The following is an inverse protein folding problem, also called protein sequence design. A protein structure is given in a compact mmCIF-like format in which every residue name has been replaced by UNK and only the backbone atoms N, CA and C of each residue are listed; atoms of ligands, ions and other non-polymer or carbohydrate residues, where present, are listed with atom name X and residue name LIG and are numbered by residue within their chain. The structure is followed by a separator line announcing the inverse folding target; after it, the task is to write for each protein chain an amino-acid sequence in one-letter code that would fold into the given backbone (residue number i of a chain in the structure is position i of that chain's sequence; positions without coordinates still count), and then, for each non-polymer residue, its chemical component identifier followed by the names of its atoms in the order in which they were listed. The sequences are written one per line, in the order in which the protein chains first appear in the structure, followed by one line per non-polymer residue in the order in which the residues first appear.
data_IF_904878522667
#
_entry.id   IF_904878522667
#
_cell.length_a   1.000
_cell.length_b   1.000
_cell.length_c   1.000
_cell.angle_alpha   90.00
_cell.angle_beta   90.00
_cell.angle_gamma   90.00
#
_symmetry.space_group_name_H-M   'P 1'
#
loop_
_entity.id
_entity.type
_entity.pdbx_description
1 polymer ?
#
# COMPACT_ATOMS: atom_id res chain seq x y z
N UNK A 1 -20.36 -10.55 -2.71
CA UNK A 1 -18.92 -10.44 -1.33
C UNK A 1 -18.76 -11.89 -2.01
N UNK A 2 -16.92 -11.63 -2.67
CA UNK A 2 -16.36 -12.77 -2.58
C UNK A 2 -15.85 -13.06 -1.46
N UNK A 3 -15.74 -14.04 -0.47
CA UNK A 3 -15.14 -14.37 0.33
C UNK A 3 -13.84 -15.99 0.32
N UNK A 4 -12.41 -15.33 0.64
CA UNK A 4 -10.72 -15.88 0.13
C UNK A 4 -10.38 -16.24 1.50
N UNK A 5 -10.48 -17.26 2.09
CA UNK A 5 -10.46 -17.91 3.12
C UNK A 5 -8.59 -17.88 3.02
N UNK A 6 -7.99 -18.88 2.72
CA UNK A 6 -6.32 -19.17 2.35
C UNK A 6 -6.35 -18.98 0.99
N UNK A 7 -5.29 -18.24 0.67
CA UNK A 7 -4.21 -18.90 -0.72
C UNK A 7 -3.12 -19.23 -0.69
N UNK A 8 -2.43 -20.04 -0.71
CA UNK A 8 -0.99 -20.35 -0.51
C UNK A 8 -0.44 -21.19 -1.76
N UNK A 9 1.15 -21.05 -2.01
CA UNK A 9 1.66 -20.71 -3.12
C UNK A 9 2.24 -20.03 -4.23
N UNK A 10 2.25 -20.79 -5.10
CA UNK A 10 2.20 -19.21 -6.06
C UNK A 10 1.21 -19.49 -7.19
N UNK A 11 0.34 -18.42 -6.67
CA UNK A 11 -0.56 -17.93 -7.20
C UNK A 11 -1.08 -16.41 -7.79
N UNK A 12 -2.04 -16.92 -9.25
CA UNK A 12 -2.16 -15.10 -9.52
C UNK A 12 -3.34 -15.41 -9.59
N UNK A 13 -4.36 -13.99 -9.33
CA UNK A 13 -5.29 -13.78 -9.31
C UNK A 13 -5.33 -12.24 -10.79
N UNK A 14 -6.56 -13.05 -11.22
CA UNK A 14 -6.32 -12.08 -12.44
C UNK A 14 -7.35 -10.63 -11.90
N UNK A 15 -8.63 -11.11 -11.62
CA UNK A 15 -9.08 -9.28 -11.08
C UNK A 15 -10.09 -9.92 -10.36
N UNK A 16 -10.54 -8.99 -8.78
CA UNK A 16 -11.50 -9.38 -8.17
C UNK A 16 -12.29 -8.09 -8.10
N UNK A 17 -13.65 -7.95 -8.69
CA UNK A 17 -14.60 -6.78 -8.62
C UNK A 17 -15.59 -6.94 -7.82
N UNK A 18 -15.80 -5.93 -6.78
CA UNK A 18 -17.05 -5.49 -6.34
C UNK A 18 -16.47 -5.53 -4.85
N UNK A 19 -17.55 -6.03 -3.97
CA UNK A 19 -17.19 -6.54 -2.30
C UNK A 19 -16.37 -8.22 -1.85
N UNK A 20 -15.16 -7.98 -1.39
CA UNK A 20 -14.23 -8.50 -1.20
C UNK A 20 -13.53 -8.97 0.16
N UNK A 21 -13.64 -10.23 0.22
CA UNK A 21 -12.97 -10.39 1.90
C UNK A 21 -11.51 -11.69 1.74
N UNK A 22 -10.35 -10.70 2.06
CA UNK A 22 -9.09 -12.04 1.99
C UNK A 22 -8.61 -12.41 3.58
N UNK A 23 -8.86 -13.44 4.14
CA UNK A 23 -8.54 -13.80 5.63
C UNK A 23 -6.49 -13.24 5.43
N UNK A 24 -6.21 -14.32 4.48
CA UNK A 24 -4.83 -14.78 4.59
C UNK A 24 -4.02 -15.05 2.85
N UNK A 25 -3.27 -14.47 2.58
CA UNK A 25 -2.45 -14.79 1.45
C UNK A 25 -1.15 -15.33 1.19
N UNK A 26 -0.02 -16.31 1.65
CA UNK A 26 0.69 -17.06 1.96
C UNK A 26 1.88 -17.46 0.34
N UNK A 27 2.58 -16.61 0.07
CA UNK A 27 3.79 -16.97 -0.58
C UNK A 27 3.95 -16.44 -2.05
N UNK A 28 4.38 -16.49 -3.14
CA UNK A 28 4.46 -15.51 -4.52
C UNK A 28 3.23 -15.59 -4.77
N UNK A 29 2.78 -14.28 -5.40
CA UNK A 29 1.90 -13.86 -6.30
C UNK A 29 1.57 -12.51 -7.38
N UNK A 30 1.01 -12.94 -7.98
CA UNK A 30 0.63 -11.44 -8.44
C UNK A 30 -0.89 -11.18 -8.90
N UNK A 31 -1.63 -9.72 -8.28
CA UNK A 31 -2.58 -9.90 -8.58
C UNK A 31 -2.97 -8.41 -9.44
N UNK A 32 -3.86 -8.69 -10.80
CA UNK A 32 -3.74 -7.75 -11.70
C UNK A 32 -4.48 -6.69 -11.27
N UNK A 33 -5.59 -6.91 -10.93
CA UNK A 33 -6.70 -5.82 -10.50
C UNK A 33 -7.83 -5.90 -9.20
N UNK A 34 -7.55 -5.24 -8.70
CA UNK A 34 -8.61 -5.43 -7.39
C UNK A 34 -9.42 -4.02 -7.42
N UNK A 35 -10.65 -3.94 -7.42
CA UNK A 35 -11.40 -3.16 -7.84
C UNK A 35 -13.13 -3.13 -6.49
N UNK A 36 -12.86 -2.31 -6.10
CA UNK A 36 -14.71 -2.12 -4.81
C UNK A 36 -13.93 -1.90 -3.91
N UNK A 37 -14.77 -2.56 -3.17
CA UNK A 37 -14.48 -2.63 -1.09
C UNK A 37 -14.12 -4.00 -0.95
N UNK A 38 -12.78 -3.66 -0.25
CA UNK A 38 -11.78 -4.97 0.14
C UNK A 38 -11.22 -4.94 1.43
N UNK A 39 -11.37 -5.93 2.09
CA UNK A 39 -10.24 -6.18 3.81
C UNK A 39 -9.73 -7.64 3.38
N UNK A 40 -8.09 -7.51 3.41
CA UNK A 40 -7.24 -8.40 3.65
C UNK A 40 -6.72 -8.00 4.66
N UNK A 41 -6.79 -9.33 5.51
CA UNK A 41 -6.32 -9.48 6.85
C UNK A 41 -4.61 -9.64 7.04
N UNK A 42 -3.98 -10.53 6.24
CA UNK A 42 -2.77 -10.94 6.32
C UNK A 42 -2.24 -11.10 4.71
N UNK A 43 -1.21 -10.46 4.26
CA UNK A 43 -0.52 -10.83 3.25
C UNK A 43 1.15 -11.50 3.68
N UNK A 44 1.72 -12.46 3.62
CA UNK A 44 3.16 -12.99 3.77
C UNK A 44 3.44 -13.75 2.99
N UNK A 45 4.74 -13.10 1.99
CA UNK A 45 5.70 -13.56 1.02
C UNK A 45 5.89 -12.65 0.18
N UNK A 46 6.15 -12.74 -1.09
CA UNK A 46 6.47 -12.00 -2.18
C UNK A 46 5.21 -11.92 -3.36
N UNK A 47 5.12 -10.51 -3.81
CA UNK A 47 4.27 -10.30 -4.69
C UNK A 47 4.48 -8.86 -5.86
N UNK A 48 3.39 -8.96 -6.28
CA UNK A 48 3.05 -7.36 -7.26
C UNK A 48 1.48 -7.06 -7.39
N UNK A 49 1.12 -5.98 -7.42
CA UNK A 49 0.02 -6.03 -7.63
C UNK A 49 -0.33 -4.82 -8.13
N UNK A 50 -0.89 -4.81 -9.50
CA UNK A 50 -1.05 -3.85 -10.70
C UNK A 50 -1.56 -2.85 -10.25
N UNK A 51 -3.11 -3.00 -10.39
CA UNK A 51 -3.97 -2.05 -9.89
C UNK A 51 -4.89 -2.08 -8.60
N UNK A 52 -5.18 -1.35 -7.88
CA UNK A 52 -5.96 -1.50 -6.23
C UNK A 52 -6.73 0.12 -6.30
N UNK A 53 -7.71 -0.03 -6.95
CA UNK A 53 -9.01 0.89 -7.26
C UNK A 53 -10.20 0.44 -6.32
N UNK A 54 -10.48 1.52 -5.34
CA UNK A 54 -11.65 1.59 -4.40
C UNK A 54 -11.25 2.00 -2.87
N UNK A 55 -12.06 1.00 -1.95
CA UNK A 55 -12.04 1.25 -0.92
C UNK A 55 -11.31 -0.01 0.17
N UNK A 56 -10.11 0.04 0.48
CA UNK A 56 -9.45 -1.14 1.00
C UNK A 56 -8.87 -0.97 2.59
N UNK A 57 -8.79 -1.85 3.39
CA UNK A 57 -7.97 -2.29 4.57
C UNK A 57 -7.10 -3.58 4.29
N UNK A 58 -5.95 -3.36 4.49
CA UNK A 58 -5.31 -4.24 4.73
C UNK A 58 -4.79 -3.79 6.17
N UNK A 59 -4.68 -5.14 6.92
CA UNK A 59 -4.35 -5.23 8.09
C UNK A 59 -2.47 -5.43 8.55
N UNK A 60 -2.28 -6.52 7.70
CA UNK A 60 -0.16 -6.98 7.79
C UNK A 60 0.06 -7.22 6.50
N UNK A 61 0.84 -6.53 6.00
CA UNK A 61 1.73 -6.82 4.88
C UNK A 61 3.38 -7.34 5.53
N UNK A 62 3.73 -8.17 5.28
CA UNK A 62 4.74 -9.03 5.68
C UNK A 62 5.87 -10.03 4.07
N UNK A 63 6.70 -8.87 3.99
CA UNK A 63 7.77 -9.54 2.74
C UNK A 63 8.03 -8.45 1.62
N UNK A 64 7.94 -9.04 0.79
CA UNK A 64 8.45 -8.34 -0.31
C UNK A 64 7.39 -7.55 -1.65
N UNK A 65 7.14 -6.22 -1.67
CA UNK A 65 5.36 -5.89 -2.32
C UNK A 65 6.09 -5.10 -3.34
N UNK A 66 5.45 -5.36 -4.45
CA UNK A 66 5.35 -3.75 -5.64
C UNK A 66 3.80 -3.86 -5.78
N UNK A 67 3.61 -2.51 -5.77
CA UNK A 67 2.23 -2.10 -6.17
C UNK A 67 2.24 -0.67 -6.99
N UNK A 68 2.00 -1.17 -8.10
CA UNK A 68 2.09 0.13 -9.29
C UNK A 68 1.32 1.30 -9.13
N UNK A 69 -0.40 1.15 -8.88
CA UNK A 69 -1.12 1.97 -8.58
C UNK A 69 -2.07 1.44 -7.79
N UNK A 70 -2.14 2.29 -6.95
CA UNK A 70 -3.24 2.70 -5.94
C UNK A 70 -4.17 3.47 -5.65
N UNK A 71 -5.27 3.77 -5.81
CA UNK A 71 -6.22 4.65 -6.22
C UNK A 71 -7.78 4.49 -5.43
N UNK A 72 -7.87 5.79 -4.73
CA UNK A 72 -9.46 5.52 -3.56
C UNK A 72 -8.67 5.62 -2.18
N UNK A 73 -9.92 5.27 -1.23
CA UNK A 73 -9.25 5.35 0.34
C UNK A 73 -9.12 3.99 0.79
N UNK A 74 -7.45 4.19 1.27
CA UNK A 74 -6.96 2.62 1.52
C UNK A 74 -6.26 3.17 2.69
N UNK A 75 -6.68 1.62 3.67
CA UNK A 75 -5.28 2.04 4.96
C UNK A 75 -4.73 0.37 5.47
N UNK A 76 -3.30 0.41 5.44
CA UNK A 76 -2.71 -0.52 5.63
C UNK A 76 -2.03 0.00 7.47
N UNK A 77 -2.31 -1.26 8.09
CA UNK A 77 -1.77 -0.83 9.51
C UNK A 77 -0.94 -1.41 9.56
N UNK A 78 -0.05 -2.21 9.38
CA UNK A 78 1.17 -2.76 9.09
C UNK A 78 2.13 -3.09 7.78
N UNK A 79 2.81 -2.59 7.67
CA UNK A 79 4.01 -3.13 6.65
C UNK A 79 5.53 -3.62 7.40
N UNK A 80 5.85 -4.61 7.30
CA UNK A 80 7.33 -5.00 7.18
C UNK A 80 7.97 -6.07 5.83
N UNK A 81 9.01 -5.26 6.01
CA UNK A 81 9.80 -6.21 4.49
C UNK A 81 10.10 -4.99 3.85
N UNK A 82 9.98 -5.14 2.57
CA UNK A 82 10.17 -4.43 1.16
C UNK A 82 9.18 -3.83 0.73
N UNK A 83 9.19 -2.71 0.56
CA UNK A 83 7.90 -2.32 -0.44
C UNK A 83 8.07 -1.06 -1.59
N UNK A 84 7.27 -1.49 -2.91
CA UNK A 84 7.49 -0.23 -3.82
C UNK A 84 6.19 0.13 -4.24
N UNK A 85 5.66 1.33 -4.41
CA UNK A 85 4.73 2.04 -4.84
C UNK A 85 5.10 3.11 -5.65
N UNK A 86 4.51 2.56 -6.99
CA UNK A 86 4.42 3.51 -8.07
C UNK A 86 3.58 5.08 -8.05
N UNK A 87 2.57 4.87 -7.71
CA UNK A 87 1.54 6.04 -7.89
C UNK A 87 0.31 5.71 -6.61
N UNK A 88 0.16 6.62 -5.83
CA UNK A 88 -0.76 6.33 -4.93
C UNK A 88 -1.95 7.86 -5.23
N UNK A 89 -3.31 7.63 -5.91
CA UNK A 89 -3.79 9.26 -5.67
C UNK A 89 -5.25 8.54 -4.58
N UNK A 90 -5.57 9.46 -3.93
CA UNK A 90 -6.70 9.51 -2.52
C UNK A 90 -6.41 10.13 -1.70
N UNK A 91 -7.47 8.68 -0.59
CA UNK A 91 -6.95 9.03 0.67
C UNK A 91 -6.69 7.51 1.51
N UNK A 92 -5.36 7.97 1.76
CA UNK A 92 -4.18 6.82 2.60
C UNK A 92 -4.05 6.52 4.12
N UNK A 93 -3.49 5.74 4.56
CA UNK A 93 -3.43 5.79 5.79
C UNK A 93 -2.20 4.54 5.90
N UNK A 94 -0.81 4.95 6.65
CA UNK A 94 -0.03 4.13 6.88
C UNK A 94 0.19 4.05 8.35
N UNK A 95 -0.37 3.26 9.12
CA UNK A 95 0.22 3.05 10.53
C UNK A 95 1.49 2.86 10.70
N UNK A 96 2.00 1.65 10.93
CA UNK A 96 3.65 1.11 10.71
C UNK A 96 4.13 0.51 9.44
N UNK A 97 5.46 1.20 9.60
CA UNK A 97 5.97 0.83 8.78
C UNK A 97 7.72 -0.18 9.30
N UNK A 98 8.03 -1.09 8.57
CA UNK A 98 9.47 -1.07 9.26
C UNK A 98 9.87 -2.41 7.98
N UNK A 99 10.93 -1.31 7.29
CA UNK A 99 11.87 -2.03 6.50
C UNK A 99 12.13 -1.28 5.57
N UNK A 100 12.28 -1.40 3.98
CA UNK A 100 13.04 -0.57 2.92
C UNK A 100 11.79 -0.30 1.94
N UNK A 101 11.19 0.81 1.92
CA UNK A 101 10.66 0.98 0.47
C UNK A 101 10.68 2.31 0.30
N UNK A 102 9.59 2.98 -1.04
CA UNK A 102 9.96 3.58 -2.68
C UNK A 102 8.54 4.16 -2.46
N UNK A 103 8.29 5.29 -2.76
CA UNK A 103 6.98 6.35 -3.28
C UNK A 103 6.97 6.77 -4.17
N UNK A 104 6.73 6.72 -5.48
CA UNK A 104 7.26 7.46 -6.81
C UNK A 104 6.24 8.93 -6.59
N UNK A 105 4.93 8.65 -6.48
CA UNK A 105 3.96 9.85 -6.57
C UNK A 105 3.52 9.38 -5.33
N UNK A 106 2.94 10.36 -4.57
CA UNK A 106 1.56 10.41 -3.64
C UNK A 106 0.98 12.00 -3.78
N UNK A 107 -0.82 11.61 -4.55
CA UNK A 107 -1.02 12.45 -5.24
C UNK A 107 -2.81 12.50 -3.72
N UNK A 108 -2.96 13.65 -3.35
CA UNK A 108 -4.07 13.15 -2.16
C UNK A 108 -3.97 13.57 -0.60
N UNK A 109 -4.88 12.97 0.37
CA UNK A 109 -4.70 13.01 1.61
C UNK A 109 -3.91 11.58 2.18
N UNK A 110 -2.96 11.98 2.49
CA UNK A 110 -2.30 11.01 3.34
C UNK A 110 -1.50 11.15 4.25
N UNK A 111 -1.50 9.88 5.36
CA UNK A 111 -0.75 9.77 6.97
C UNK A 111 0.05 8.94 7.09
N UNK A 112 1.43 9.15 7.19
CA UNK A 112 1.92 7.82 7.77
C UNK A 112 2.12 8.12 9.14
N UNK A 113 2.28 7.27 10.09
CA UNK A 113 2.42 7.47 11.55
C UNK A 113 4.12 6.82 12.33
N UNK A 114 4.17 6.04 11.79
CA UNK A 114 5.68 5.66 12.16
C UNK A 114 6.43 4.64 11.27
N UNK A 115 7.76 5.06 11.27
CA UNK A 115 8.50 4.26 9.95
C UNK A 115 10.27 3.75 10.67
N UNK A 116 10.24 3.09 10.53
CA UNK A 116 11.55 1.74 10.94
C UNK A 116 12.12 1.30 10.01
N UNK A 117 12.78 2.37 9.11
CA UNK A 117 13.71 1.58 7.90
C UNK A 117 14.08 2.18 6.44
N UNK A 118 14.72 2.42 5.93
CA UNK A 118 15.21 2.74 4.66
C UNK A 118 13.98 3.44 4.05
N UNK A 119 13.83 4.56 3.72
CA UNK A 119 12.47 5.01 2.47
C UNK A 119 13.07 6.17 1.79
N UNK A 120 12.07 6.05 0.53
CA UNK A 120 11.67 7.62 -0.14
C UNK A 120 10.61 7.98 -0.64
N UNK A 121 10.35 9.44 -0.80
CA UNK A 121 9.77 9.63 -1.58
C UNK A 121 9.47 10.40 -2.64
N UNK A 122 9.29 10.26 -3.65
CA UNK A 122 9.90 11.67 -4.99
C UNK A 122 9.26 12.49 -5.24
N UNK A 123 7.70 12.29 -5.15
CA UNK A 123 6.53 13.58 -5.21
C UNK A 123 5.57 13.46 -4.20
N UNK A 124 4.82 14.71 -3.88
CA UNK A 124 4.23 14.64 -2.94
C UNK A 124 2.93 15.58 -3.63
N UNK A 125 1.93 15.54 -3.85
CA UNK A 125 1.02 16.78 -3.79
C UNK A 125 -0.64 16.51 -3.26
N UNK A 126 -0.43 17.09 -2.21
CA UNK A 126 -1.88 17.46 -1.06
C UNK A 126 -1.81 17.68 0.30
N UNK A 127 -2.72 16.96 1.13
CA UNK A 127 -2.58 17.19 2.41
C UNK A 127 -1.56 15.91 2.90
N UNK A 128 -0.13 15.56 2.66
CA UNK A 128 0.50 14.57 3.27
C UNK A 128 0.81 14.85 4.76
N UNK A 129 0.88 14.07 5.83
CA UNK A 129 1.06 13.91 7.13
C UNK A 129 2.27 12.77 7.33
N UNK A 130 3.87 13.20 7.69
CA UNK A 130 4.10 11.79 8.05
C UNK A 130 5.15 12.05 9.61
N UNK A 131 4.67 11.33 10.49
CA UNK A 131 5.98 11.02 11.89
C UNK A 131 6.91 10.07 11.85
N UNK A 132 8.00 10.43 11.88
CA UNK A 132 9.28 9.92 11.72
C UNK A 132 9.77 9.40 12.82
N UNK A 133 9.93 7.95 13.00
CA UNK A 133 10.88 7.75 14.06
C UNK A 133 12.47 6.87 13.80
N UNK A 134 13.08 8.08 14.79
CA UNK A 134 14.90 8.15 14.64
C UNK A 134 15.75 6.69 14.25
N UNK A 135 16.39 7.17 12.97
CA UNK A 135 17.34 5.69 12.48
C UNK A 135 17.52 5.67 10.91
N UNK A 136 17.46 6.65 10.37
CA UNK A 136 16.57 6.21 8.61
C UNK A 136 17.56 7.29 7.47
N UNK A 137 18.05 6.47 6.63
CA UNK A 137 18.44 7.54 5.42
C UNK A 137 16.82 7.82 4.92
N UNK A 138 16.13 8.89 5.29
CA UNK A 138 15.20 8.97 4.28
C UNK A 138 14.93 10.03 3.71
N UNK A 139 14.20 10.32 2.36
CA UNK A 139 14.40 11.62 1.53
C UNK A 139 13.04 11.47 1.41
N UNK A 140 12.42 13.08 1.42
CA UNK A 140 11.48 13.76 2.34
C UNK A 140 11.29 14.78 0.32
N UNK A 141 10.67 14.46 -0.66
CA UNK A 141 10.39 15.47 -1.58
C UNK A 141 9.49 16.82 -1.30
N UNK A 142 9.82 18.45 -1.65
CA UNK A 142 9.58 19.57 -1.42
C UNK A 142 8.03 19.13 -1.34
N UNK A 143 6.88 19.77 -0.64
CA UNK A 143 5.52 19.82 -1.00
C UNK A 143 5.16 20.53 -2.14
N UNK A 144 4.54 20.05 -2.90
CA UNK A 144 4.22 21.49 -4.23
C UNK A 144 2.53 21.47 -3.52
N UNK A 145 2.38 22.74 -2.79
CA UNK A 145 0.84 22.86 -2.62
C UNK A 145 0.22 22.92 -3.46
N UNK A 146 -0.66 22.15 -3.88
CA UNK A 146 -1.54 22.08 -4.74
C UNK A 146 -2.71 23.44 -4.51
N UNK A 147 -2.52 24.38 -4.95
CA UNK A 147 -4.06 25.53 -5.06
C UNK A 147 -4.87 24.86 -5.54
N UNK A 148 -5.72 24.80 -4.46
CA UNK A 148 -7.31 24.61 -5.17
C UNK A 148 -7.79 25.68 -5.61
N UNK A 149 -7.90 25.94 -7.27
CA UNK A 149 -8.68 26.66 -8.18
C UNK A 149 -10.16 26.12 -8.53
#
# INVERSE_FOLDING_TARGET
MAIVAELRGCDAVAELHGCYAVAEMCGCGAVAELCGCGAVAELCGCGAVAELCGCGAVAELRGCYAVAEMCGCDAVAELHGCYAVAEMCGCGAVAELCGCGAVAELCGCGAMAEMCGCGAVAELCGCAVAEMSVGLCFEIPRMREGGED
#
